data_IF_386085381456
#
_entry.id   IF_386085381456
#
_cell.length_a   1.000
_cell.length_b   1.000
_cell.length_c   1.000
_cell.angle_alpha   90.00
_cell.angle_beta   90.00
_cell.angle_gamma   90.00
#
_symmetry.space_group_name_H-M   'P 1'
#
loop_
_entity.id
_entity.type
_entity.pdbx_description
1 polymer ?
#
# COMPACT_ATOMS: atom_id res chain seq x y z
N UNK A 1 9.89 -12.44 -16.38
CA UNK A 1 10.21 -12.59 -15.08
C UNK A 1 9.65 -12.27 -14.14
N UNK A 2 8.49 -13.09 -13.30
CA UNK A 2 7.78 -12.50 -11.88
C UNK A 2 8.34 -11.92 -10.69
N UNK A 3 9.75 -11.42 -10.85
CA UNK A 3 11.06 -10.75 -9.92
C UNK A 3 10.18 -10.04 -8.69
N UNK A 4 8.94 -9.69 -8.90
CA UNK A 4 8.39 -8.93 -7.62
C UNK A 4 7.42 -9.70 -7.06
N UNK A 5 7.34 -10.99 -6.97
CA UNK A 5 6.13 -11.44 -5.83
C UNK A 5 6.81 -12.69 -6.02
N UNK A 6 6.98 -13.44 -4.45
CA UNK A 6 7.26 -14.98 -4.53
C UNK A 6 6.29 -15.66 -3.52
N UNK A 7 5.88 -16.75 -3.17
CA UNK A 7 5.42 -17.44 -2.83
C UNK A 7 6.10 -18.47 -2.07
N UNK A 8 6.62 -18.45 -0.66
CA UNK A 8 7.44 -19.32 -0.07
C UNK A 8 6.68 -19.59 1.26
N UNK A 9 6.64 -20.56 2.07
CA UNK A 9 6.29 -20.69 3.38
C UNK A 9 5.39 -20.22 4.13
N UNK A 10 4.38 -20.46 2.96
CA UNK A 10 3.03 -20.08 3.39
C UNK A 10 2.63 -18.45 3.24
N UNK A 11 3.78 -17.58 2.97
CA UNK A 11 3.57 -16.38 2.88
C UNK A 11 4.00 -15.84 1.31
N UNK A 12 3.23 -14.55 1.56
CA UNK A 12 3.48 -13.59 -0.09
C UNK A 12 4.68 -13.01 0.34
N UNK A 13 5.99 -12.67 -0.23
CA UNK A 13 6.61 -11.55 -0.32
C UNK A 13 6.29 -11.05 -1.90
N UNK A 14 6.33 -9.79 -1.22
CA UNK A 14 6.41 -8.30 -2.40
C UNK A 14 7.60 -7.60 -2.29
N UNK A 15 8.63 -7.85 -3.57
CA UNK A 15 9.86 -7.39 -3.46
C UNK A 15 9.63 -6.05 -3.66
N UNK A 16 10.22 -4.92 -3.10
CA UNK A 16 9.86 -3.59 -2.99
C UNK A 16 10.67 -3.16 -4.37
N UNK A 17 10.20 -2.29 -5.11
CA UNK A 17 10.76 -1.70 -6.25
C UNK A 17 11.28 -0.24 -5.86
N UNK A 18 12.11 0.31 -7.29
CA UNK A 18 12.53 1.83 -6.95
C UNK A 18 11.62 2.64 -7.67
N UNK A 19 10.06 1.98 -8.40
CA UNK A 19 9.27 2.75 -8.93
C UNK A 19 8.04 2.45 -7.94
N UNK A 20 7.41 3.54 -7.80
CA UNK A 20 6.21 3.78 -6.93
C UNK A 20 5.60 3.08 -7.56
N UNK A 21 3.96 3.04 -7.02
CA UNK A 21 2.46 2.22 -7.71
C UNK A 21 1.90 3.64 -8.61
N UNK A 22 3.07 4.97 -8.64
CA UNK A 22 2.56 6.09 -10.29
C UNK A 22 2.95 5.83 -11.30
N UNK A 23 4.15 5.10 -11.39
CA UNK A 23 5.01 4.37 -12.57
C UNK A 23 4.09 3.12 -12.78
N UNK A 24 4.02 3.05 -14.52
CA UNK A 24 3.84 1.74 -15.52
C UNK A 24 4.63 0.34 -15.02
N UNK A 25 6.22 0.89 -14.99
CA UNK A 25 7.22 0.23 -14.44
C UNK A 25 7.00 -0.74 -13.50
N UNK A 26 6.25 -0.51 -11.75
CA UNK A 26 5.83 -0.66 -10.94
C UNK A 26 5.35 -2.41 -11.04
N UNK A 27 6.39 -3.26 -10.11
CA UNK A 27 5.80 -4.88 -10.38
C UNK A 27 5.48 -5.06 -9.04
N UNK A 28 5.85 -4.26 -8.06
CA UNK A 28 5.98 -4.55 -6.73
C UNK A 28 4.72 -4.57 -5.99
N UNK A 29 3.45 -4.82 -6.39
CA UNK A 29 1.61 -4.57 -6.77
C UNK A 29 1.18 -6.04 -6.79
N UNK A 30 0.21 -6.58 -5.76
CA UNK A 30 -0.58 -7.74 -5.83
C UNK A 30 -1.75 -7.40 -5.92
N UNK A 31 -2.46 -7.32 -6.61
CA UNK A 31 -3.94 -6.98 -6.78
C UNK A 31 -5.00 -7.41 -7.17
N UNK A 32 -6.49 -7.97 -6.83
CA UNK A 32 -7.72 -8.25 -6.67
C UNK A 32 -8.37 -7.17 -7.41
N UNK A 33 -9.22 -7.48 -8.33
CA UNK A 33 -10.69 -6.63 -8.59
C UNK A 33 -11.89 -6.88 -7.76
N UNK A 34 -11.81 -5.02 -7.43
CA UNK A 34 -13.52 -5.34 -6.80
C UNK A 34 -14.54 -5.82 -7.38
N UNK A 35 -15.17 -6.11 -6.49
CA UNK A 35 -16.22 -7.42 -7.39
C UNK A 35 -18.05 -6.63 -6.79
N UNK A 36 -17.48 -5.87 -5.59
CA UNK A 36 -18.50 -5.71 -4.86
C UNK A 36 -18.91 -4.11 -4.12
N UNK A 37 -19.98 -3.66 -4.01
CA UNK A 37 -19.90 -2.41 -3.26
C UNK A 37 -19.74 -2.22 -1.85
N UNK A 38 -19.93 -3.69 -1.07
CA UNK A 38 -19.87 -3.67 0.22
C UNK A 38 -18.63 -4.65 0.32
N UNK A 39 -17.80 -4.35 0.95
CA UNK A 39 -16.80 -5.16 1.21
C UNK A 39 -15.61 -5.33 2.64
N UNK A 40 -15.44 -6.02 3.00
CA UNK A 40 -13.77 -6.04 3.79
C UNK A 40 -12.73 -6.86 3.30
N UNK A 41 -11.37 -6.00 3.05
CA UNK A 41 -10.05 -6.09 3.38
C UNK A 41 -9.05 -6.04 3.85
N UNK A 42 -8.68 -7.67 4.27
CA UNK A 42 -8.07 -7.60 5.15
C UNK A 42 -6.48 -8.09 4.74
N UNK A 43 -5.63 -7.72 5.26
CA UNK A 43 -4.08 -8.04 5.07
C UNK A 43 -3.21 -8.28 6.98
N UNK A 44 -2.75 -9.35 6.83
CA UNK A 44 -1.80 -9.70 7.84
C UNK A 44 -0.39 -9.46 7.53
N UNK A 45 0.29 -8.54 7.91
CA UNK A 45 1.43 -8.32 7.29
C UNK A 45 2.41 -8.62 8.69
N UNK A 46 3.39 -9.10 8.33
CA UNK A 46 5.20 -8.99 9.54
C UNK A 46 5.12 -7.72 9.83
N UNK A 47 5.94 -7.14 10.93
CA UNK A 47 6.52 -5.84 10.93
C UNK A 47 7.51 -5.68 10.11
N UNK A 48 7.61 -5.18 9.56
CA UNK A 48 8.38 -4.80 8.65
C UNK A 48 10.05 -3.88 9.37
N UNK A 49 11.04 -4.21 8.75
CA UNK A 49 12.05 -3.49 9.04
C UNK A 49 12.33 -3.19 7.43
N UNK A 50 12.16 -1.56 7.81
CA UNK A 50 12.30 -0.26 6.80
C UNK A 50 13.47 0.84 6.94
N UNK A 51 14.13 0.76 5.86
CA UNK A 51 14.68 1.94 5.71
C UNK A 51 14.20 3.45 5.70
N UNK A 52 14.64 4.35 5.68
CA UNK A 52 14.12 6.16 5.10
C UNK A 52 13.47 5.83 3.87
N UNK A 53 12.40 6.58 3.82
CA UNK A 53 11.20 6.14 2.61
C UNK A 53 10.67 5.06 2.02
N UNK A 54 10.99 4.24 2.39
CA UNK A 54 10.80 2.97 1.94
C UNK A 54 8.86 2.59 2.97
N UNK A 55 8.11 2.22 2.21
CA UNK A 55 6.91 1.64 3.12
C UNK A 55 6.20 0.91 1.63
N UNK A 56 5.44 -0.23 2.76
CA UNK A 56 4.64 -1.62 2.41
C UNK A 56 2.93 -1.62 3.38
N UNK A 57 2.28 -2.06 2.48
CA UNK A 57 0.98 -2.27 3.19
C UNK A 57 -0.10 -2.57 1.98
N UNK A 58 -1.49 -1.85 2.03
CA UNK A 58 -2.57 -2.06 1.82
C UNK A 58 -2.45 -1.16 0.54
N UNK A 59 -3.23 -1.29 -0.69
CA UNK A 59 -3.54 -0.19 -1.75
C UNK A 59 -5.00 -0.59 -2.34
N UNK A 60 -6.12 0.52 -2.69
CA UNK A 60 -6.65 0.81 -3.58
C UNK A 60 -6.49 0.96 -4.84
N UNK A 61 -6.23 0.79 -5.42
CA UNK A 61 -5.91 1.12 -6.99
C UNK A 61 -6.88 0.95 -8.32
N UNK A 62 -6.36 2.17 -9.02
CA UNK A 62 -7.47 2.18 -9.84
C UNK A 62 -6.21 2.66 -11.56
N UNK A 63 -4.96 3.15 -11.32
CA UNK A 63 -4.05 3.34 -12.19
C UNK A 63 -3.02 3.73 -11.68
N UNK A 64 -1.98 4.24 -12.34
CA UNK A 64 -0.87 4.76 -11.97
C UNK A 64 -1.16 6.26 -11.36
N UNK A 65 -2.27 7.46 -11.76
CA UNK A 65 -2.43 8.24 -11.19
C UNK A 65 -3.26 8.50 -10.49
N UNK A 66 -4.00 7.09 -9.99
CA UNK A 66 -5.13 7.15 -9.01
C UNK A 66 -5.20 6.33 -7.96
N UNK A 67 -4.91 6.75 -7.06
CA UNK A 67 -4.80 5.37 -6.08
C UNK A 67 -4.81 6.03 -4.45
N UNK A 68 -5.02 5.00 -3.71
CA UNK A 68 -5.08 5.12 -2.19
C UNK A 68 -3.85 3.96 -1.76
N UNK A 69 -2.80 4.05 -0.94
CA UNK A 69 -1.63 3.45 -0.03
C UNK A 69 -2.40 3.24 1.61
N UNK A 70 -2.46 2.86 1.92
CA UNK A 70 -2.65 2.37 3.69
C UNK A 70 -1.34 1.60 3.92
N UNK A 71 -0.42 1.74 4.26
CA UNK A 71 0.50 0.99 4.94
C UNK A 71 1.58 1.82 6.10
N UNK A 72 2.28 1.07 6.28
CA UNK A 72 3.69 1.55 7.16
C UNK A 72 4.95 2.21 6.59
N UNK A 73 5.20 3.62 6.65
CA UNK A 73 6.57 3.97 5.99
C UNK A 73 7.37 4.67 6.97
N UNK A 74 8.52 4.77 6.60
CA UNK A 74 9.95 4.92 7.27
C UNK A 74 10.06 6.40 6.92
N UNK A 75 10.19 7.38 8.35
CA UNK A 75 10.70 8.59 8.05
C UNK A 75 11.68 8.68 7.04
N UNK A 76 11.98 10.05 6.76
CA UNK A 76 13.23 10.53 6.00
C UNK A 76 14.49 10.65 7.08
N UNK A 77 14.11 10.48 8.49
CA UNK A 77 15.24 10.70 9.64
C UNK A 77 16.49 9.80 10.04
N UNK A 78 17.22 9.49 9.94
CA UNK A 78 18.59 8.67 10.00
C UNK A 78 18.44 7.71 10.97
N UNK A 79 17.69 7.98 11.95
CA UNK A 79 16.87 6.97 12.81
C UNK A 79 14.95 6.51 12.54
N UNK A 80 14.95 6.28 11.58
CA UNK A 80 13.44 6.20 11.06
C UNK A 80 12.75 5.60 11.83
N UNK A 81 11.19 6.30 12.21
CA UNK A 81 9.84 6.04 12.63
C UNK A 81 9.26 5.25 11.81
N UNK A 82 8.71 4.45 12.37
CA UNK A 82 7.81 3.56 11.37
C UNK A 82 6.14 4.33 12.04
N UNK A 83 5.59 4.56 10.59
CA UNK A 83 4.12 5.66 10.72
C UNK A 83 3.37 5.31 9.85
N UNK A 84 1.89 4.63 10.30
CA UNK A 84 1.01 4.24 9.33
C UNK A 84 0.22 5.74 8.80
N UNK A 85 0.45 5.20 7.79
CA UNK A 85 -0.19 6.09 7.14
C UNK A 85 -0.81 6.24 6.39
N UNK A 86 -2.04 7.12 5.78
CA UNK A 86 -3.12 6.95 3.99
C UNK A 86 -2.27 7.72 3.43
N UNK A 87 -2.02 8.02 2.19
CA UNK A 87 -1.62 8.90 1.03
C UNK A 87 -2.46 8.26 0.28
N UNK A 88 -3.52 9.03 -0.32
CA UNK A 88 -4.43 9.61 -1.64
C UNK A 88 -3.00 10.23 -3.20
N UNK A 89 -3.57 9.73 -4.16
CA UNK A 89 -2.75 10.31 -5.55
C UNK A 89 -4.18 10.16 -6.42
N UNK A 90 -4.21 11.18 -6.80
CA UNK A 90 -5.61 11.62 -7.51
C UNK A 90 -4.79 12.92 -8.85
N UNK A 91 -4.55 12.05 -10.01
CA UNK A 91 -3.48 12.82 -10.89
C UNK A 91 -2.47 13.74 -10.40
N UNK A 92 -2.06 14.87 -10.33
CA UNK A 92 -0.87 15.26 -10.05
C UNK A 92 -0.99 15.19 -8.84
N UNK A 93 -1.96 15.62 -7.37
CA UNK A 93 -2.22 15.93 -6.11
C UNK A 93 -2.06 14.64 -5.62
N UNK A 94 -1.12 14.74 -4.04
CA UNK A 94 -0.81 13.70 -3.61
C UNK A 94 -1.08 14.48 -2.18
N UNK A 95 -2.38 14.01 -1.18
CA UNK A 95 -2.78 14.26 -0.09
C UNK A 95 -2.21 13.28 1.01
N UNK A 96 -1.48 13.61 1.88
CA UNK A 96 -1.11 12.79 3.06
C UNK A 96 -1.67 12.85 4.42
N UNK A 97 -2.43 11.62 4.82
CA UNK A 97 -3.22 11.89 6.03
C UNK A 97 -1.96 12.08 6.99
N UNK A 98 -2.36 12.57 8.00
CA UNK A 98 -1.66 12.52 9.64
C UNK A 98 -1.04 10.90 9.97
N UNK A 99 -0.05 10.60 10.14
CA UNK A 99 0.70 9.52 10.34
C UNK A 99 0.44 9.37 11.75
N UNK A 100 -0.33 7.79 12.42
CA UNK A 100 -0.08 7.07 13.17
C UNK A 100 1.62 6.20 13.77
N UNK A 101 2.24 6.61 14.71
CA UNK A 101 3.19 5.64 15.08
C UNK A 101 3.18 4.44 15.19
N UNK A 102 3.92 3.52 14.68
CA UNK A 102 3.41 2.36 14.98
C UNK A 102 4.32 1.68 15.84
N UNK A 103 3.84 1.14 16.87
CA UNK A 103 4.17 -0.20 17.89
C UNK A 103 5.03 -1.33 17.02
N UNK A 104 6.23 -1.19 16.83
CA UNK A 104 7.16 -1.92 16.16
C UNK A 104 7.65 -3.53 17.28
N UNK A 105 7.28 -3.33 18.54
CA UNK A 105 7.45 -4.65 19.26
C UNK A 105 6.19 -5.62 18.79
N UNK A 106 5.24 -5.51 18.74
CA UNK A 106 4.63 -6.44 17.91
C UNK A 106 4.94 -7.06 16.68
N UNK A 107 4.71 -8.35 16.72
CA UNK A 107 5.50 -9.39 15.07
C UNK A 107 4.85 -8.86 13.78
N UNK A 108 3.34 -8.87 14.00
CA UNK A 108 2.76 -8.42 13.48
C UNK A 108 1.72 -7.46 13.26
N UNK A 109 1.15 -6.61 11.80
CA UNK A 109 0.31 -5.91 12.13
C UNK A 109 -1.08 -6.17 10.83
N UNK A 110 -1.99 -6.15 11.18
CA UNK A 110 -3.07 -6.28 10.55
C UNK A 110 -3.69 -5.19 9.74
N UNK A 111 -3.91 -4.83 8.49
CA UNK A 111 -4.19 -3.76 7.46
C UNK A 111 -6.14 -4.18 7.14
N UNK A 112 -6.92 -3.29 7.22
CA UNK A 112 -7.82 -3.60 7.30
C UNK A 112 -8.48 -1.87 6.54
N UNK A 113 -9.37 -2.68 5.57
CA UNK A 113 -9.95 -1.51 4.46
C UNK A 113 -11.47 -2.08 4.36
N UNK A 114 -12.41 -1.53 5.41
CA UNK A 114 -14.22 -1.49 4.91
C UNK A 114 -14.31 -0.47 4.42
N UNK A 115 -15.21 -1.42 3.13
CA UNK A 115 -16.15 -0.61 1.68
C UNK A 115 -16.91 -0.27 1.84
N UNK A 116 -17.89 0.44 1.59
CA UNK A 116 -19.28 1.12 1.64
C UNK A 116 -19.57 1.88 0.24
N UNK A 117 -20.00 1.11 -0.85
CA UNK A 117 -20.15 1.93 -1.79
C UNK A 117 -18.35 3.03 -2.18
N UNK A 118 -18.48 4.48 -1.92
CA UNK A 118 -17.78 5.22 -1.87
C UNK A 118 -17.05 5.79 -0.89
N UNK A 119 -17.66 4.93 0.21
CA UNK A 119 -16.72 5.00 1.69
C UNK A 119 -16.00 3.85 1.76
N UNK A 120 -14.38 4.51 2.22
CA UNK A 120 -13.57 3.46 2.74
C UNK A 120 -13.20 3.83 4.33
N UNK A 121 -13.15 2.89 4.88
CA UNK A 121 -13.04 3.05 6.66
C UNK A 121 -11.36 2.20 6.63
N UNK A 122 -10.24 2.85 6.81
CA UNK A 122 -9.14 2.39 7.17
C UNK A 122 -9.19 2.49 8.53
N UNK A 123 -8.74 0.73 8.89
CA UNK A 123 -8.26 0.50 10.77
C UNK A 123 -6.97 -0.34 10.53
N UNK A 124 -6.51 -0.21 11.52
CA UNK A 124 -5.18 -1.63 11.78
C UNK A 124 -5.37 -1.92 13.26
N UNK A 125 -4.50 -3.43 13.14
CA UNK A 125 -5.19 -4.20 14.54
C UNK A 125 -3.46 -4.98 14.70
N UNK A 126 -3.24 -5.33 16.04
CA UNK A 126 -2.27 -6.24 16.35
C UNK A 126 -2.83 -7.80 16.71
N UNK A 127 -3.84 -7.92 16.69
CA UNK A 127 -4.40 -9.35 17.28
C UNK A 127 -5.55 -9.89 15.99
N UNK A 128 -6.05 -8.82 15.06
CA UNK A 128 -7.11 -9.37 14.35
C UNK A 128 -7.95 -9.04 15.41
N UNK A 129 -8.26 -8.88 16.24
CA UNK A 129 -9.81 -8.43 17.08
C UNK A 129 -9.69 -7.15 17.61
N UNK A 130 -9.17 -6.13 18.17
CA UNK A 130 -9.26 -4.83 18.51
C UNK A 130 -8.52 -4.06 16.94
N UNK A 131 -9.40 -3.78 16.08
CA UNK A 131 -9.34 -3.09 15.39
C UNK A 131 -9.38 -1.44 15.37
N UNK A 132 -8.46 -0.53 15.38
CA UNK A 132 -8.63 1.04 15.59
C UNK A 132 -8.75 1.58 14.57
N UNK A 133 -9.16 2.74 14.39
CA UNK A 133 -9.36 3.57 12.98
C UNK A 133 -8.39 4.28 12.99
N UNK A 134 -7.68 4.43 11.15
CA UNK A 134 -6.83 5.16 11.18
C UNK A 134 -7.19 6.14 10.31
N UNK A 135 -8.36 5.91 9.67
CA UNK A 135 -9.36 7.53 8.85
C UNK A 135 -10.45 6.57 7.90
N UNK A 136 -11.38 7.84 7.77
CA UNK A 136 -12.01 7.49 6.94
C UNK A 136 -12.21 8.77 5.98
N UNK A 137 -12.41 8.03 4.18
CA UNK A 137 -12.59 8.73 3.20
C UNK A 137 -13.99 8.12 2.45
N UNK A 138 -14.67 9.22 3.09
CA UNK A 138 -16.10 9.43 2.36
C UNK A 138 -16.36 9.67 1.54
N UNK A 139 -15.52 9.92 0.60
CA UNK A 139 -16.03 9.58 -0.83
C UNK A 139 -14.63 9.29 -1.48
N UNK A 140 -14.29 8.11 -2.34
CA UNK A 140 -13.35 7.82 -3.18
C UNK A 140 -14.08 7.51 -4.77
N UNK A 141 -14.33 8.27 -4.97
CA UNK A 141 -15.65 8.58 -6.23
C UNK A 141 -13.89 8.55 -7.66
N UNK A 142 -13.02 9.01 -7.30
CA UNK A 142 -11.81 8.76 -7.98
C UNK A 142 -10.94 7.63 -8.29
N UNK A 143 -11.58 6.90 -7.54
CA UNK A 143 -11.24 4.93 -7.98
C UNK A 143 -11.98 4.47 -9.02
N UNK A 144 -13.09 5.35 -9.80
CA UNK A 144 -13.64 4.70 -11.02
C UNK A 144 -13.71 5.04 -11.61
N UNK A 145 -13.82 5.36 -13.66
CA UNK A 145 -13.74 5.86 -14.62
C UNK A 145 -14.82 6.89 -14.85
N UNK A 146 -15.76 7.48 -13.75
CA UNK A 146 -16.21 8.14 -14.10
C UNK A 146 -16.04 9.39 -13.20
N UNK A 147 -15.17 9.41 -12.47
CA UNK A 147 -14.82 10.02 -11.33
C UNK A 147 -13.14 10.82 -11.68
N UNK A 148 -12.49 10.31 -12.05
CA UNK A 148 -11.21 10.65 -12.82
C UNK A 148 -11.64 11.57 -14.72
N UNK A 149 -11.25 12.59 -13.90
CA UNK A 149 -11.87 13.26 -15.64
C UNK A 149 -11.19 12.91 -16.81
N UNK A 150 -9.22 12.61 -16.67
CA UNK A 150 -8.62 12.42 -17.81
C UNK A 150 -8.51 10.97 -18.92
N UNK A 151 -9.87 10.58 -18.91
CA UNK A 151 -10.40 9.50 -19.98
C UNK A 151 -11.05 8.27 -19.08
N UNK A 152 -11.30 7.54 -19.32
CA UNK A 152 -12.11 6.07 -18.95
C UNK A 152 -10.89 5.18 -19.46
N UNK A 153 -9.97 4.43 -18.25
CA UNK A 153 -9.21 3.58 -18.58
C UNK A 153 -9.56 2.28 -18.55
N UNK A 154 -11.32 1.64 -18.08
CA UNK A 154 -11.97 0.67 -18.16
C UNK A 154 -11.44 -0.16 -17.53
N UNK A 155 -10.53 0.14 -16.16
CA UNK A 155 -9.65 -1.00 -15.67
C UNK A 155 -10.59 -1.36 -14.26
N UNK A 156 -11.27 -0.65 -13.60
CA UNK A 156 -12.33 -0.35 -12.79
C UNK A 156 -11.00 -0.92 -11.34
N UNK A 157 -11.69 -0.47 -10.23
CA UNK A 157 -11.17 -0.22 -9.06
C UNK A 157 -10.48 -1.23 -8.68
N UNK A 158 -9.52 -1.62 -7.79
CA UNK A 158 -8.74 -2.96 -7.41
C UNK A 158 -8.26 -2.53 -5.93
N UNK A 159 -7.66 -3.81 -5.26
CA UNK A 159 -7.37 -3.52 -4.14
C UNK A 159 -6.73 -4.38 -3.76
N UNK A 160 -5.52 -4.66 -3.03
CA UNK A 160 -4.34 -5.51 -2.30
C UNK A 160 -3.10 -5.12 -1.74
N UNK A 161 -2.04 -5.68 -2.16
CA UNK A 161 -0.91 -5.37 -1.18
C UNK A 161 0.21 -4.44 -2.23
N UNK A 162 1.22 -4.31 -1.44
CA UNK A 162 1.99 -3.04 -2.32
C UNK A 162 3.28 -3.07 -1.29
N UNK A 163 4.57 -2.84 -1.92
CA UNK A 163 5.96 -2.84 -1.04
C UNK A 163 6.76 -1.71 -2.62
N UNK A 164 6.98 -0.53 -1.62
CA UNK A 164 8.08 0.21 -2.33
C UNK A 164 9.29 0.39 -1.68
N UNK A 165 10.90 0.16 -2.31
CA UNK A 165 11.64 0.11 -1.47
C UNK A 165 11.65 1.53 -1.21
N UNK A 166 11.57 2.74 -1.84
CA UNK A 166 12.23 4.36 -1.85
C UNK A 166 13.57 4.67 -2.43
N UNK A 167 13.54 5.66 -2.30
CA UNK A 167 14.95 6.79 -3.40
C UNK A 167 15.60 7.55 -2.10
N UNK A 168 15.55 7.35 -0.38
CA UNK A 168 16.74 7.90 0.21
C UNK A 168 18.02 6.58 0.68
N UNK A 169 18.89 6.91 0.44
CA UNK A 169 19.99 6.53 1.34
C UNK A 169 20.44 5.61 0.35
N UNK A 170 20.15 5.07 -0.43
CA UNK A 170 20.36 3.72 -1.20
C UNK A 170 21.75 3.93 -2.18
N UNK A 171 22.95 3.43 -1.96
CA UNK A 171 24.05 2.93 -3.00
C UNK A 171 23.77 2.56 -4.39
N UNK A 172 22.26 2.34 -4.87
CA UNK A 172 22.18 2.25 -5.91
C UNK A 172 21.24 2.95 -6.73
N UNK A 173 21.73 3.40 -7.66
CA UNK A 173 20.54 4.39 -8.65
C UNK A 173 20.73 3.74 -10.33
N UNK A 174 18.66 3.29 -10.56
CA UNK A 174 18.56 3.44 -11.68
C UNK A 174 19.37 3.89 -12.75
N UNK A 175 19.08 3.47 -14.01
CA UNK A 175 19.02 4.00 -15.76
C UNK A 175 18.21 5.44 -15.51
N UNK A 176 16.80 5.79 -14.61
CA UNK A 176 15.79 6.55 -14.51
C UNK A 176 16.91 8.11 -13.33
N UNK A 177 17.65 7.58 -12.30
CA UNK A 177 18.29 8.22 -11.53
C UNK A 177 17.29 8.54 -9.98
N UNK A 178 17.01 6.93 -9.98
CA UNK A 178 16.39 6.86 -8.70
C UNK A 178 17.41 5.73 -7.82
N UNK A 179 17.22 6.42 -6.76
CA UNK A 179 18.17 5.77 -5.19
C UNK A 179 16.88 4.70 -4.89
N UNK A 180 17.48 3.07 -4.55
CA UNK A 180 16.72 2.64 -3.58
C UNK A 180 17.45 0.78 -3.31
N UNK A 181 17.20 -0.26 -2.68
CA UNK A 181 17.57 -1.08 -2.36
C UNK A 181 17.14 -2.25 -3.05
N UNK A 182 17.64 -3.16 -3.93
CA UNK A 182 16.96 -4.48 -4.35
C UNK A 182 16.74 -5.17 -3.90
N UNK A 183 16.93 -5.26 -2.46
CA UNK A 183 16.57 -6.78 -1.12
C UNK A 183 15.73 -6.34 -0.37
N UNK A 184 14.73 -5.31 -0.58
CA UNK A 184 13.37 -5.28 -0.03
C UNK A 184 12.37 -6.24 -0.30
N UNK A 185 12.25 -6.53 0.93
CA UNK A 185 11.09 -7.52 0.64
C UNK A 185 9.64 -6.91 1.66
N UNK A 186 8.26 -7.29 1.44
CA UNK A 186 6.92 -7.04 2.42
C UNK A 186 6.68 -7.93 2.25
N UNK A 187 6.57 -8.69 3.88
CA UNK A 187 5.85 -10.03 4.15
C UNK A 187 4.79 -9.91 4.42
N UNK A 188 3.60 -10.98 3.97
CA UNK A 188 2.46 -10.71 4.06
C UNK A 188 1.69 -12.30 4.32
N UNK A 189 1.40 -12.96 5.71
CA UNK A 189 0.31 -13.93 5.81
C UNK A 189 -0.80 -14.03 4.82
N UNK A 190 -1.44 -13.33 4.49
CA UNK A 190 -2.27 -13.58 3.95
C UNK A 190 -3.35 -11.89 3.42
N UNK A 191 -3.56 -12.09 2.56
CA UNK A 191 -4.99 -11.19 1.97
C UNK A 191 -6.10 -11.45 1.87
N UNK A 192 -7.28 -11.12 2.71
CA UNK A 192 -8.73 -11.42 2.81
C UNK A 192 -9.46 -10.50 2.46
N UNK A 193 -10.48 -11.56 1.38
CA UNK A 193 -11.54 -10.16 0.69
C UNK A 193 -13.09 -11.14 1.20
N UNK A 194 -13.38 -10.53 2.02
CA UNK A 194 -14.84 -11.01 2.74
C UNK A 194 -16.40 -9.82 2.03
N UNK A 195 -17.16 -10.50 1.77
CA UNK A 195 -18.15 -10.05 1.69
C UNK A 195 -19.77 -9.89 2.38
#
# INVERSE_FOLDING_TARGET
>A
EPDGINLADSHVYVKGSLYDLDSMKARNILLRRQKHFKFSAICKMNMPELYPGQNCGMTCYYDENTYIKFGIFATLEEQPRLMLNIVEKIGKEVITHEGIQVDNSNPYIYLKCDTNYLRRTFSYSYDEKDYRKAAVLDNVYYLCDEGYKKGKRFTGAMIGMYAFAGTYGSEYTDADGRHGTDEYYAMFDYFKYIE
#
